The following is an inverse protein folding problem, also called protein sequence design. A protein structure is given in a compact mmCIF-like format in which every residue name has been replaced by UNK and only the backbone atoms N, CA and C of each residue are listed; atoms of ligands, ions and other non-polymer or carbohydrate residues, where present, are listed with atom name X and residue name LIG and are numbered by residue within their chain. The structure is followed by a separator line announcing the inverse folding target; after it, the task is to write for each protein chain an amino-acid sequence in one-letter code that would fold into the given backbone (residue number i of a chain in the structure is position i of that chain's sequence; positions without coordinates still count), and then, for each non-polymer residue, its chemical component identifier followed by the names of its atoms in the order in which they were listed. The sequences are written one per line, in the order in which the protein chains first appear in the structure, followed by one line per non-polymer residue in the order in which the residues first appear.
data_IF_116371230143
#
_entry.id   IF_116371230143
#
_cell.length_a   1.000
_cell.length_b   1.000
_cell.length_c   1.000
_cell.angle_alpha   90.00
_cell.angle_beta   90.00
_cell.angle_gamma   90.00
#
_symmetry.space_group_name_H-M   'P 1'
#
loop_
_entity.id
_entity.type
_entity.pdbx_description
1 polymer ?
#
# COMPACT_ATOMS: atom_id res chain seq x y z
N UNK A 1 15.95 25.06 58.51
CA UNK A 1 16.92 24.57 57.05
C UNK A 1 15.45 24.60 55.84
N UNK A 2 15.45 25.56 55.09
CA UNK A 2 14.74 25.86 54.32
C UNK A 2 14.97 25.54 52.52
N UNK A 3 14.72 24.12 52.07
CA UNK A 3 14.74 23.75 50.66
C UNK A 3 13.40 24.47 49.98
N UNK A 4 13.80 25.30 49.20
CA UNK A 4 12.63 25.93 47.69
C UNK A 4 13.56 25.13 47.10
N UNK A 5 13.46 23.89 46.08
CA UNK A 5 13.81 23.26 44.77
C UNK A 5 12.97 23.76 44.17
N UNK A 6 13.77 24.20 43.08
CA UNK A 6 13.88 24.97 41.65
C UNK A 6 12.97 24.23 40.75
N UNK A 7 11.80 24.02 40.62
CA UNK A 7 11.19 23.29 39.59
C UNK A 7 11.02 24.34 38.78
N UNK A 8 11.60 23.43 37.37
CA UNK A 8 11.92 23.89 36.03
C UNK A 8 10.62 24.62 35.37
N UNK A 9 10.63 25.25 35.12
CA UNK A 9 9.86 25.52 33.68
C UNK A 9 10.92 25.22 32.15
N UNK A 10 10.46 23.80 32.17
CA UNK A 10 10.54 23.28 30.90
C UNK A 10 9.40 23.10 30.05
N UNK A 11 8.78 24.47 29.00
CA UNK A 11 7.87 24.26 27.96
C UNK A 11 8.10 22.57 27.57
N UNK A 12 6.75 21.98 27.24
CA UNK A 12 6.34 20.87 27.02
C UNK A 12 5.76 21.49 25.78
N UNK A 13 5.90 21.68 24.61
CA UNK A 13 5.13 22.29 23.31
C UNK A 13 3.67 21.46 23.19
N UNK A 14 2.80 21.32 23.45
CA UNK A 14 1.21 21.30 22.49
C UNK A 14 1.00 19.94 22.35
N UNK A 15 0.02 19.20 22.68
CA UNK A 15 -0.88 18.67 22.00
C UNK A 15 -0.51 18.12 20.84
N UNK A 16 -0.05 16.66 21.05
CA UNK A 16 0.01 16.36 19.25
C UNK A 16 -1.22 15.78 19.50
N UNK A 17 -1.90 16.94 18.55
CA UNK A 17 -3.42 16.29 18.22
C UNK A 17 -3.78 15.09 18.06
N UNK A 18 -4.01 14.17 18.03
CA UNK A 18 -4.59 12.89 17.87
C UNK A 18 -5.44 13.90 16.39
N UNK A 19 -5.40 13.51 15.44
CA UNK A 19 -5.56 13.97 14.63
C UNK A 19 -6.69 12.54 14.36
N UNK A 20 -7.77 12.87 14.78
CA UNK A 20 -9.05 12.14 14.61
C UNK A 20 -9.03 11.96 12.79
N UNK A 21 -8.21 11.06 12.30
CA UNK A 21 -8.63 11.35 10.71
C UNK A 21 -10.21 10.69 10.74
N UNK A 22 -11.36 10.70 10.47
CA UNK A 22 -12.83 10.61 10.35
C UNK A 22 -12.33 9.36 9.87
N UNK A 23 -13.77 8.64 10.49
CA UNK A 23 -13.14 7.29 9.84
C UNK A 23 -13.72 6.87 8.66
N UNK A 24 -14.70 7.94 7.80
CA UNK A 24 -15.11 8.51 6.61
C UNK A 24 -14.09 9.02 5.31
N UNK A 25 -13.05 9.24 6.23
CA UNK A 25 -11.40 9.86 5.69
C UNK A 25 -10.58 8.44 5.41
N UNK A 26 -10.99 7.36 5.91
CA UNK A 26 -10.22 6.34 5.59
C UNK A 26 -10.66 5.73 3.75
N UNK A 27 -10.15 6.90 3.17
CA UNK A 27 -9.96 7.18 1.86
C UNK A 27 -9.39 5.70 1.29
N UNK A 28 -10.00 4.79 0.79
CA UNK A 28 -9.99 3.40 0.17
C UNK A 28 -9.09 3.46 -0.14
N UNK A 29 -8.02 3.16 -0.03
CA UNK A 29 -6.55 3.15 -0.33
C UNK A 29 -6.04 2.48 -1.52
N UNK A 30 -6.80 2.91 -2.84
CA UNK A 30 -7.25 1.52 -3.40
C UNK A 30 -5.95 1.52 -4.30
N UNK A 31 -5.40 0.46 -4.59
CA UNK A 31 -4.89 -0.21 -5.03
C UNK A 31 -3.40 0.35 -6.22
N UNK A 32 -2.53 1.08 -6.51
CA UNK A 32 -1.81 1.72 -7.30
C UNK A 32 -1.13 0.55 -8.23
N UNK A 33 -0.16 1.12 -9.52
CA UNK A 33 -0.22 0.39 -10.48
C UNK A 33 1.42 -0.51 -9.93
N UNK A 34 1.25 -1.94 -10.54
CA UNK A 34 1.93 -3.02 -9.82
C UNK A 34 2.12 -3.29 -8.63
N UNK A 35 0.82 -3.28 -7.89
CA UNK A 35 0.39 -3.62 -6.44
C UNK A 35 -0.31 -4.96 -6.38
N UNK A 36 -0.50 -6.13 -5.67
CA UNK A 36 -1.07 -7.33 -5.89
C UNK A 36 -2.48 -6.95 -5.49
N UNK A 37 -3.63 -7.33 -6.36
CA UNK A 37 -4.89 -7.71 -5.81
C UNK A 37 -5.22 -8.63 -6.45
N UNK A 38 -6.80 -9.10 -5.38
CA UNK A 38 -7.18 -9.89 -5.43
C UNK A 38 -8.77 -9.89 -6.07
N UNK A 39 -8.89 -8.68 -5.97
CA UNK A 39 -10.46 -7.99 -6.79
C UNK A 39 -10.34 -6.87 -7.57
N UNK A 40 -11.44 -6.67 -8.59
CA UNK A 40 -11.28 -5.72 -9.58
C UNK A 40 -11.52 -4.54 -8.47
N UNK A 41 -12.17 -4.22 -7.63
CA UNK A 41 -12.44 -3.06 -6.73
C UNK A 41 -11.38 -2.81 -5.90
N UNK A 42 -10.02 -2.93 -5.99
CA UNK A 42 -8.94 -2.64 -5.09
C UNK A 42 -7.93 -1.87 -5.59
N UNK A 43 -8.31 -2.31 -7.37
CA UNK A 43 -7.27 -1.17 -8.06
C UNK A 43 -7.91 -0.19 -7.87
N UNK A 44 -6.82 1.13 -8.30
CA UNK A 44 -7.85 2.39 -8.51
C UNK A 44 -8.33 2.57 -9.37
N UNK A 45 -8.76 3.72 -9.94
CA UNK A 45 -9.87 4.09 -10.92
C UNK A 45 -8.35 4.32 -11.88
N UNK A 46 -9.23 3.95 -13.28
CA UNK A 46 -8.26 3.55 -14.61
C UNK A 46 -7.64 2.27 -14.65
N UNK A 47 -7.44 1.44 -13.44
CA UNK A 47 -6.74 0.50 -13.37
C UNK A 47 -7.58 -0.98 -13.32
N UNK A 48 -6.96 -1.83 -14.11
CA UNK A 48 -7.85 -3.63 -13.96
C UNK A 48 -7.12 -4.73 -13.24
N UNK A 49 -8.02 -5.31 -12.40
CA UNK A 49 -7.14 -6.62 -11.93
C UNK A 49 -6.32 -7.49 -12.72
N UNK A 50 -5.32 -7.74 -13.34
CA UNK A 50 -5.09 -8.82 -14.41
C UNK A 50 -3.87 -9.57 -14.46
N UNK A 51 -3.54 -10.89 -14.54
CA UNK A 51 -2.37 -11.44 -14.62
C UNK A 51 -1.21 -11.50 -15.41
N UNK A 52 -0.29 -10.40 -14.77
CA UNK A 52 1.49 -10.44 -15.92
C UNK A 52 1.47 -11.55 -16.12
N UNK A 53 1.42 -12.47 -15.66
CA UNK A 53 2.26 -14.03 -15.62
C UNK A 53 0.69 -14.94 -16.45
N UNK A 54 0.85 -15.35 -17.37
CA UNK A 54 -0.18 -16.35 -17.84
C UNK A 54 -0.71 -17.82 -16.69
N UNK A 55 -1.23 -18.07 -16.00
CA UNK A 55 -1.58 -19.53 -15.51
C UNK A 55 -1.45 -19.15 -13.91
N UNK A 56 -0.49 -17.87 -13.59
CA UNK A 56 -0.26 -17.35 -12.33
C UNK A 56 -1.57 -17.35 -11.30
N UNK A 57 -1.17 -17.78 -10.14
CA UNK A 57 -2.15 -17.19 -9.02
C UNK A 57 -1.99 -15.66 -8.24
N UNK A 58 -0.86 -15.29 -9.26
CA UNK A 58 -0.82 -13.68 -8.65
C UNK A 58 -1.41 -12.62 -9.86
N UNK A 59 -2.46 -11.48 -9.18
CA UNK A 59 -2.92 -10.78 -9.80
C UNK A 59 -2.36 -9.36 -9.34
N UNK A 60 -2.37 -8.56 -10.29
CA UNK A 60 -1.64 -7.03 -10.27
C UNK A 60 -2.92 -5.91 -10.57
N UNK A 61 -2.80 -4.90 -10.52
CA UNK A 61 -3.16 -3.63 -10.70
C UNK A 61 -2.07 -3.35 -11.62
N UNK A 62 -2.77 -3.19 -13.02
CA UNK A 62 -2.30 -2.55 -14.28
C UNK A 62 -3.46 -1.51 -15.01
N UNK A 63 -3.03 -0.83 -15.97
CA UNK A 63 -3.68 0.44 -16.21
C UNK A 63 -4.71 -0.83 -17.51
N UNK A 64 -5.66 -0.27 -17.38
CA UNK A 64 -7.16 -0.40 -18.32
C UNK A 64 -6.28 -0.85 -19.49
N UNK A 65 -6.30 -1.69 -20.62
CA UNK A 65 -5.51 -2.54 -21.83
C UNK A 65 -4.03 -2.34 -21.48
N UNK A 66 -3.48 -3.14 -20.55
CA UNK A 66 -2.30 -3.71 -20.27
C UNK A 66 -2.72 -4.69 -21.45
N UNK A 67 -1.03 -4.97 -21.91
CA UNK A 67 -0.75 -5.99 -22.99
C UNK A 67 -1.29 -7.54 -22.03
N UNK A 68 -1.63 -8.41 -23.06
CA UNK A 68 -2.07 -9.92 -22.47
C UNK A 68 -1.03 -10.00 -22.08
N UNK A 69 -1.47 -11.42 -20.96
CA UNK A 69 -0.53 -11.88 -19.89
C UNK A 69 0.84 -12.29 -20.51
N UNK A 70 1.89 -12.61 -20.48
CA UNK A 70 3.63 -13.06 -20.58
C UNK A 70 3.14 -14.58 -19.74
N UNK A 71 3.13 -15.36 -21.00
CA UNK A 71 3.58 -16.63 -20.87
C UNK A 71 4.61 -17.11 -20.15
N UNK A 72 4.65 -17.71 -19.06
CA UNK A 72 5.72 -17.87 -18.01
C UNK A 72 7.00 -18.70 -18.78
N UNK A 73 8.42 -17.90 -19.19
CA UNK A 73 9.53 -18.64 -19.70
C UNK A 73 9.50 -19.93 -19.44
N UNK A 74 9.12 -21.10 -20.16
CA UNK A 74 9.54 -22.55 -19.37
C UNK A 74 10.61 -22.58 -19.16
N UNK A 75 10.92 -22.33 -18.08
CA UNK A 75 12.39 -23.14 -17.75
C UNK A 75 12.61 -24.41 -17.92
N UNK A 76 12.91 -24.41 -19.12
CA UNK A 76 13.64 -25.46 -19.76
C UNK A 76 14.58 -26.08 -18.82
N UNK A 77 14.81 -26.96 -18.35
CA UNK A 77 16.13 -27.61 -17.93
C UNK A 77 16.63 -27.11 -18.73
N UNK A 78 18.62 -26.96 -18.04
CA UNK A 78 19.31 -26.96 -19.29
C UNK A 78 20.00 -28.60 -19.25
N UNK A 79 19.00 -28.94 -20.81
CA UNK A 79 19.68 -29.92 -21.17
C UNK A 79 21.08 -30.15 -20.86
N UNK A 80 21.74 -31.32 -19.67
CA UNK A 80 22.90 -31.88 -19.29
C UNK A 80 23.77 -31.99 -20.78
#
# INVERSE_FOLDING_TARGET
MKFLSIVALVALPAFAAAVAVPLELQERTCKGPGTLCSGEYECCPNLDCVQIICNDVQYFCEPKNAAPCINKPNRHPPTQ
#
